data_IF_189679988077
#
_entry.id   IF_189679988077
#
_cell.length_a   1.000
_cell.length_b   1.000
_cell.length_c   1.000
_cell.angle_alpha   90.00
_cell.angle_beta   90.00
_cell.angle_gamma   90.00
#
_symmetry.space_group_name_H-M   'P 1'
#
loop_
_entity.id
_entity.type
_entity.pdbx_description
1 polymer ?
#
# COMPACT_ATOMS: atom_id res chain seq x y z
N UNK A 1 -2.44 -20.90 -13.91
CA UNK A 1 -1.46 -20.97 -13.02
C UNK A 1 -2.05 -19.18 -12.80
N UNK A 2 -2.84 -19.59 -11.55
CA UNK A 2 -3.83 -18.53 -10.75
C UNK A 2 -2.92 -17.43 -10.76
N UNK A 3 -3.41 -16.53 -11.72
CA UNK A 3 -2.44 -14.89 -11.13
C UNK A 3 -2.92 -14.01 -10.08
N UNK A 4 -3.66 -14.99 -9.32
CA UNK A 4 -4.16 -14.22 -7.68
C UNK A 4 -3.02 -14.04 -6.47
N UNK A 5 -1.71 -14.56 -6.47
CA UNK A 5 -0.38 -14.79 -5.88
C UNK A 5 -0.03 -12.79 -6.12
N UNK A 6 0.43 -13.10 -7.54
CA UNK A 6 0.15 -11.68 -8.47
C UNK A 6 -0.46 -10.22 -8.22
N UNK A 7 -1.69 -11.00 -7.78
CA UNK A 7 -2.85 -9.70 -7.34
C UNK A 7 -2.30 -9.50 -5.64
N UNK A 8 -2.43 -10.57 -4.97
CA UNK A 8 -2.35 -10.54 -3.69
C UNK A 8 -1.35 -9.54 -3.30
N UNK A 9 0.31 -9.83 -3.98
CA UNK A 9 1.24 -8.85 -3.75
C UNK A 9 1.08 -7.64 -4.34
N UNK A 10 0.71 -7.00 -5.41
CA UNK A 10 0.36 -5.77 -5.66
C UNK A 10 -0.80 -5.26 -4.97
N UNK A 11 -1.88 -5.96 -4.62
CA UNK A 11 -2.57 -4.84 -3.21
C UNK A 11 -2.05 -5.16 -1.97
N UNK A 12 -1.12 -5.89 -1.80
CA UNK A 12 -0.30 -5.72 -0.33
C UNK A 12 0.58 -4.61 -0.67
N UNK A 13 1.55 -4.43 -1.84
CA UNK A 13 2.10 -3.51 -1.69
C UNK A 13 1.28 -2.13 -1.90
N UNK A 14 0.45 -1.88 -2.70
CA UNK A 14 -0.48 -0.52 -3.04
C UNK A 14 -0.89 -0.22 -1.50
N UNK A 15 -1.08 -1.08 -0.57
CA UNK A 15 -1.64 -0.90 0.83
C UNK A 15 -0.57 -0.33 1.83
N UNK A 16 0.49 -0.91 1.43
CA UNK A 16 1.60 -0.42 2.05
C UNK A 16 2.31 1.06 1.77
N UNK A 17 1.94 1.36 0.60
CA UNK A 17 2.49 2.35 0.11
C UNK A 17 1.51 3.36 0.52
N UNK A 18 0.24 3.14 -0.02
CA UNK A 18 -1.01 4.34 1.13
C UNK A 18 -0.82 4.19 2.24
N UNK A 19 -0.61 3.76 3.13
CA UNK A 19 -0.28 3.41 4.50
C UNK A 19 0.66 4.47 4.94
N UNK A 20 1.93 4.62 3.86
CA UNK A 20 3.10 5.34 4.47
C UNK A 20 2.69 6.75 3.62
N UNK A 21 2.18 6.87 2.99
CA UNK A 21 1.63 7.80 2.16
C UNK A 21 0.86 9.21 3.34
N UNK A 22 -0.30 8.23 3.83
CA UNK A 22 -1.32 8.60 4.93
C UNK A 22 -0.36 9.37 5.93
N UNK A 23 0.37 8.36 6.92
CA UNK A 23 1.38 8.49 7.82
C UNK A 23 2.19 9.82 7.47
N UNK A 24 3.04 10.46 6.25
CA UNK A 24 3.43 11.11 6.01
C UNK A 24 2.80 12.44 6.25
N UNK A 25 2.05 12.41 5.09
CA UNK A 25 0.94 13.85 5.29
C UNK A 25 0.50 14.13 6.42
N UNK A 26 -0.12 12.97 7.78
CA UNK A 26 -0.86 13.00 8.83
C UNK A 26 0.65 13.74 9.73
N UNK A 27 1.85 13.42 9.59
CA UNK A 27 3.40 13.74 9.87
C UNK A 27 3.14 15.34 9.82
N UNK A 28 3.07 15.35 8.28
CA UNK A 28 3.51 16.93 7.86
C UNK A 28 2.18 17.76 7.90
N UNK A 29 0.98 17.54 8.00
CA UNK A 29 -0.43 18.35 8.32
C UNK A 29 -0.39 19.02 9.88
N UNK A 30 -0.02 17.56 10.56
CA UNK A 30 0.01 17.34 11.95
C UNK A 30 0.39 18.44 12.60
#
# INVERSE_FOLDING_TARGET
>A
MPRLWIAALIILVACLIASMVIAIVKLSAG
#
